data_IF_121293251900
#
_entry.id   IF_121293251900
#
_cell.length_a   1.000
_cell.length_b   1.000
_cell.length_c   1.000
_cell.angle_alpha   90.00
_cell.angle_beta   90.00
_cell.angle_gamma   90.00
#
_symmetry.space_group_name_H-M   'P 1'
#
loop_
_entity.id
_entity.type
_entity.pdbx_description
1 polymer ?
#
# COMPACT_ATOMS: atom_id res chain seq x y z
N UNK A 1 -51.14 7.07 7.67
CA UNK A 1 -50.02 6.78 8.48
C UNK A 1 -48.99 6.95 8.34
N UNK A 2 -48.72 7.94 9.60
CA UNK A 2 -47.60 8.11 9.91
C UNK A 2 -47.01 7.02 10.85
N UNK A 3 -45.89 6.56 11.06
CA UNK A 3 -44.64 5.86 11.64
C UNK A 3 -43.49 6.94 12.30
N UNK A 4 -43.57 6.99 13.07
CA UNK A 4 -42.70 8.00 13.91
C UNK A 4 -41.01 8.15 13.83
N UNK A 5 -40.06 9.09 14.03
CA UNK A 5 -39.26 8.84 14.97
C UNK A 5 -38.95 8.36 16.11
N UNK A 6 -37.71 7.51 16.10
CA UNK A 6 -37.20 7.61 17.58
C UNK A 6 -35.44 7.80 17.58
N UNK A 7 -34.81 8.38 18.43
CA UNK A 7 -33.65 8.44 18.33
C UNK A 7 -32.90 8.13 19.38
N UNK A 8 -31.49 7.64 19.50
CA UNK A 8 -30.71 7.88 20.31
C UNK A 8 -30.36 6.62 21.56
N UNK A 9 -29.60 5.95 21.02
CA UNK A 9 -29.02 5.48 22.81
C UNK A 9 -27.74 5.41 22.50
N UNK A 10 -26.65 5.70 23.68
CA UNK A 10 -25.53 6.38 23.10
C UNK A 10 -24.91 4.79 24.01
N UNK A 11 -23.16 5.13 23.48
CA UNK A 11 -21.98 4.19 24.08
C UNK A 11 -22.35 3.22 24.88
N UNK A 12 -21.48 1.72 24.53
CA UNK A 12 -20.74 1.20 25.60
C UNK A 12 -19.25 1.23 24.72
N UNK A 13 -18.43 1.63 25.70
CA UNK A 13 -16.64 1.23 25.97
C UNK A 13 -16.43 -0.03 26.26
N UNK A 14 -15.31 -0.12 26.05
CA UNK A 14 -14.15 -1.75 26.58
C UNK A 14 -14.40 -2.90 26.97
N UNK A 15 -14.12 -3.25 25.65
CA UNK A 15 -12.82 -4.62 25.90
C UNK A 15 -11.25 -4.17 25.24
N UNK A 16 -11.46 -4.02 26.75
CA UNK A 16 -9.37 -4.39 26.50
C UNK A 16 -9.29 -6.11 25.94
N UNK A 17 -7.88 -5.75 25.11
CA UNK A 17 -7.57 -7.32 24.49
C UNK A 17 -6.45 -6.97 24.85
N UNK A 18 -5.68 -6.98 25.54
CA UNK A 18 -4.30 -7.23 26.02
C UNK A 18 -3.33 -8.22 24.99
N UNK A 19 -3.38 -8.04 24.09
CA UNK A 19 -2.01 -8.77 22.77
C UNK A 19 -1.14 -7.73 23.12
N UNK A 20 0.06 -8.26 23.70
CA UNK A 20 1.12 -7.82 23.73
C UNK A 20 1.86 -8.21 22.81
N UNK A 21 1.57 -7.20 21.94
CA UNK A 21 2.39 -6.86 20.23
C UNK A 21 3.47 -6.26 20.65
N UNK A 22 5.02 -6.19 20.12
CA UNK A 22 5.80 -5.62 20.82
C UNK A 22 5.49 -3.55 20.05
N UNK A 23 5.94 -3.26 21.36
CA UNK A 23 6.25 -1.41 21.27
C UNK A 23 6.98 -1.38 19.98
N UNK A 24 7.89 -2.49 19.06
CA UNK A 24 8.53 -2.17 17.91
C UNK A 24 7.33 -2.27 16.26
N UNK A 25 6.05 -2.47 16.46
CA UNK A 25 5.19 -2.22 15.31
C UNK A 25 4.52 -0.92 15.32
N UNK A 26 4.42 -0.69 16.69
CA UNK A 26 4.05 0.64 16.48
C UNK A 26 4.91 1.87 16.64
N UNK A 27 6.16 1.83 16.37
CA UNK A 27 6.82 2.64 16.47
C UNK A 27 7.33 2.84 14.59
N UNK A 28 7.41 1.26 13.87
CA UNK A 28 7.00 1.14 12.69
C UNK A 28 5.52 1.73 11.91
N UNK A 29 4.89 1.64 12.31
CA UNK A 29 3.46 2.46 11.89
C UNK A 29 3.47 4.37 12.58
N UNK A 30 3.93 4.51 13.29
CA UNK A 30 4.39 5.66 13.38
C UNK A 30 5.37 6.38 12.60
N UNK A 31 6.72 6.10 12.24
CA UNK A 31 7.20 6.39 11.39
C UNK A 31 6.85 6.43 9.95
N UNK A 32 6.02 4.97 9.60
CA UNK A 32 5.68 5.13 8.19
C UNK A 32 4.84 6.65 8.09
N UNK A 33 4.01 6.72 8.76
CA UNK A 33 2.97 7.84 8.81
C UNK A 33 3.45 9.20 8.28
N UNK A 34 4.91 9.58 9.08
CA UNK A 34 4.87 10.96 9.07
C UNK A 34 6.66 11.30 7.70
N UNK A 35 6.60 10.08 7.08
CA UNK A 35 7.86 10.57 5.83
C UNK A 35 7.00 10.35 4.70
N UNK A 36 5.64 10.78 4.44
CA UNK A 36 4.61 10.31 3.57
C UNK A 36 4.97 10.96 2.48
N UNK A 37 5.39 12.76 2.78
CA UNK A 37 4.69 13.91 2.24
C UNK A 37 4.67 13.91 0.71
N UNK A 38 5.91 13.72 -0.27
CA UNK A 38 6.16 14.18 -1.24
C UNK A 38 6.44 12.89 -2.53
N UNK A 39 6.97 11.84 -2.28
CA UNK A 39 6.82 10.80 -3.24
C UNK A 39 5.16 10.16 -3.90
N UNK A 40 4.40 10.69 -2.81
CA UNK A 40 3.08 10.05 -2.82
C UNK A 40 1.99 9.82 -3.91
N UNK A 41 2.44 11.16 -5.03
CA UNK A 41 1.68 11.70 -5.80
C UNK A 41 1.81 11.20 -7.41
N UNK A 42 2.44 9.79 -7.59
CA UNK A 42 2.52 9.01 -8.91
C UNK A 42 1.26 8.54 -8.84
N UNK A 43 0.00 8.56 -9.23
CA UNK A 43 -0.90 7.58 -10.05
C UNK A 43 -0.93 7.16 -10.91
N UNK A 44 -0.78 5.62 -10.29
CA UNK A 44 -0.22 4.62 -11.94
C UNK A 44 -1.57 4.01 -11.93
N UNK A 45 -2.06 4.00 -13.42
CA UNK A 45 -2.95 3.19 -13.91
C UNK A 45 -2.89 1.84 -14.56
N UNK A 46 -3.65 1.10 -13.75
CA UNK A 46 -3.49 -0.70 -14.40
C UNK A 46 -5.04 -0.82 -14.88
N UNK A 47 -4.55 -1.25 -16.32
CA UNK A 47 -5.81 -2.15 -17.06
C UNK A 47 -6.18 -3.62 -16.27
N UNK A 48 -7.50 -4.17 -15.81
CA UNK A 48 -7.38 -5.03 -15.72
C UNK A 48 -9.03 -5.75 -16.59
N UNK A 49 -8.54 -6.15 -17.66
CA UNK A 49 -9.50 -6.50 -18.86
C UNK A 49 -10.36 -7.67 -17.97
N UNK A 50 -11.68 -7.67 -18.02
CA UNK A 50 -12.90 -9.00 -17.50
C UNK A 50 -12.48 -9.12 -16.18
N UNK A 51 -12.08 -7.97 -15.11
CA UNK A 51 -12.05 -8.08 -13.96
C UNK A 51 -12.94 -9.30 -13.26
N UNK A 52 -14.46 -8.33 -13.12
CA UNK A 52 -15.21 -9.43 -12.76
C UNK A 52 -15.74 -10.53 -12.78
N UNK A 53 -15.16 -11.04 -14.06
CA UNK A 53 -15.84 -12.69 -14.74
C UNK A 53 -14.46 -13.51 -14.30
N UNK A 54 -13.22 -12.68 -13.95
CA UNK A 54 -12.42 -14.01 -13.61
C UNK A 54 -11.83 -13.76 -12.26
N UNK A 55 -12.82 -13.26 -11.42
CA UNK A 55 -12.38 -12.66 -9.29
C UNK A 55 -13.80 -13.31 -9.01
N UNK A 56 -13.84 -14.41 -8.60
CA UNK A 56 -14.47 -14.75 -7.04
C UNK A 56 -14.20 -13.84 -6.23
N UNK A 57 -15.90 -13.85 -5.82
CA UNK A 57 -15.45 -12.87 -4.03
C UNK A 57 -15.58 -11.12 -4.41
N UNK A 58 -15.72 -10.73 -6.21
CA UNK A 58 -15.65 -9.66 -6.08
C UNK A 58 -15.87 -8.56 -5.04
N UNK A 59 -17.26 -8.52 -4.64
CA UNK A 59 -17.08 -7.70 -3.24
C UNK A 59 -16.10 -7.53 -1.98
N UNK A 60 -15.43 -8.22 -1.83
CA UNK A 60 -13.98 -8.39 -1.39
C UNK A 60 -13.02 -7.67 -1.51
N UNK A 61 -12.38 -7.98 -2.61
CA UNK A 61 -11.25 -7.30 -3.30
C UNK A 61 -11.87 -6.18 -3.84
N UNK A 62 -13.05 -5.49 -3.84
CA UNK A 62 -13.36 -4.40 -4.47
C UNK A 62 -13.40 -3.82 -2.83
N UNK A 63 -13.84 -4.17 -1.51
CA UNK A 63 -13.63 -3.35 -0.02
C UNK A 63 -12.40 -3.84 -0.15
N UNK A 64 -10.84 -4.17 -0.01
CA UNK A 64 -9.81 -3.91 -0.05
C UNK A 64 -9.25 -3.40 -0.89
N UNK A 65 -9.38 -3.30 -2.21
CA UNK A 65 -9.38 -1.91 -3.31
C UNK A 65 -9.67 -0.65 -2.62
N UNK A 66 -10.96 -0.49 -2.09
CA UNK A 66 -11.71 0.87 -1.51
C UNK A 66 -10.78 1.37 0.17
N UNK A 67 -10.21 0.20 0.78
CA UNK A 67 -9.85 0.90 2.02
C UNK A 67 -8.34 0.63 1.79
N UNK A 68 -7.74 0.63 0.94
CA UNK A 68 -6.54 1.04 0.65
C UNK A 68 -6.83 2.54 -0.10
N UNK A 69 -7.78 3.55 0.00
CA UNK A 69 -7.46 4.21 -0.77
C UNK A 69 -7.73 4.86 -2.37
N UNK A 70 -8.10 3.56 -3.20
CA UNK A 70 -7.30 3.28 -4.38
C UNK A 70 -8.37 2.72 -4.94
N UNK A 71 -8.76 3.33 -6.38
CA UNK A 71 -9.94 3.86 -6.99
C UNK A 71 -10.07 2.85 -8.19
N UNK A 72 -11.05 2.09 -8.27
CA UNK A 72 -11.82 0.82 -9.01
C UNK A 72 -12.74 1.93 -10.05
N UNK A 73 -12.34 1.57 -11.60
CA UNK A 73 -13.74 2.22 -12.53
C UNK A 73 -13.62 1.28 -13.61
N UNK A 74 -14.83 1.65 -13.93
CA UNK A 74 -14.92 0.55 -15.06
C UNK A 74 -14.82 1.65 -16.68
N UNK A 75 -14.46 1.98 -17.32
CA UNK A 75 -13.44 2.34 -18.47
C UNK A 75 -15.30 1.95 -19.70
N UNK A 76 -16.29 3.22 -19.94
CA UNK A 76 -17.02 2.89 -20.39
C UNK A 76 -18.04 1.88 -20.48
N UNK A 77 -18.25 1.53 -21.68
CA UNK A 77 -19.26 0.45 -22.13
C UNK A 77 -18.44 -1.34 -22.19
N UNK A 78 -17.02 -0.58 -21.94
CA UNK A 78 -16.00 -1.92 -22.08
C UNK A 78 -16.17 -2.79 -20.91
N UNK A 79 -15.69 -4.03 -21.22
CA UNK A 79 -15.35 -5.16 -19.95
C UNK A 79 -14.16 -4.79 -19.60
N UNK A 80 -13.21 -3.47 -19.47
CA UNK A 80 -12.01 -3.09 -19.23
C UNK A 80 -12.42 -2.10 -17.27
N UNK A 81 -11.64 -2.90 -16.68
CA UNK A 81 -11.37 -2.00 -15.33
C UNK A 81 -9.94 -1.24 -15.22
N UNK A 82 -10.33 -0.08 -14.65
CA UNK A 82 -9.34 0.37 -14.14
C UNK A 82 -9.04 0.78 -13.02
N UNK A 83 -7.51 0.23 -12.32
CA UNK A 83 -7.32 0.23 -10.87
C UNK A 83 -6.22 1.92 -11.56
N UNK A 84 -6.49 2.64 -10.56
CA UNK A 84 -5.52 4.07 -10.02
C UNK A 84 -5.51 3.94 -9.11
N UNK A 85 -4.19 3.81 -8.38
CA UNK A 85 -3.67 4.03 -7.58
C UNK A 85 -2.32 4.69 -7.09
N UNK A 86 -1.85 4.99 -5.86
CA UNK A 86 -0.40 5.44 -5.31
C UNK A 86 0.26 4.47 -5.37
N UNK A 87 1.76 4.43 -5.04
CA UNK A 87 2.87 3.31 -5.02
C UNK A 87 2.66 2.86 -3.44
N UNK A 88 2.21 3.30 -2.67
CA UNK A 88 1.82 2.83 -1.54
C UNK A 88 0.41 2.36 -1.32
N UNK A 89 -0.50 2.88 -1.80
CA UNK A 89 -1.40 2.27 -1.95
C UNK A 89 -1.38 0.35 -2.69
N UNK A 90 -0.96 0.86 -3.66
CA UNK A 90 -0.03 -0.72 -4.59
C UNK A 90 0.47 -1.78 -3.26
N UNK A 91 1.36 -1.04 -2.56
CA UNK A 91 1.98 -1.64 -1.23
C UNK A 91 1.16 -2.40 -0.44
N UNK A 92 0.40 -1.55 0.20
CA UNK A 92 -1.14 -1.84 1.02
C UNK A 92 -1.74 -3.18 0.43
N UNK A 93 -2.15 -3.01 -1.14
CA UNK A 93 -3.05 -3.75 -1.92
C UNK A 93 -2.49 -5.00 -2.31
N UNK A 94 -1.30 -5.26 -2.59
CA UNK A 94 -0.45 -6.47 -2.37
C UNK A 94 -0.06 -7.09 -1.09
N UNK A 95 -0.23 -6.84 -0.05
CA UNK A 95 0.17 -7.45 1.27
C UNK A 95 -1.10 -7.68 1.45
N UNK A 96 -2.48 -7.20 1.55
CA UNK A 96 -3.75 -7.51 1.77
C UNK A 96 -4.45 -8.78 0.89
N UNK A 97 -4.11 -8.74 -0.49
CA UNK A 97 -4.17 -9.77 -1.16
C UNK A 97 -3.58 -11.35 -0.89
N UNK A 98 -1.91 -10.74 -0.31
CA UNK A 98 -1.28 -11.92 -0.24
C UNK A 98 -1.77 -12.58 1.26
N UNK A 99 -2.41 -11.96 1.84
CA UNK A 99 -3.23 -12.36 3.20
C UNK A 99 -4.12 -13.88 2.66
N UNK A 100 -5.35 -12.79 1.63
CA UNK A 100 -6.51 -13.72 1.22
C UNK A 100 -6.43 -15.21 0.97
N UNK A 101 -5.14 -15.33 0.23
CA UNK A 101 -4.93 -16.69 -0.43
C UNK A 101 -5.46 -17.36 -1.31
N UNK A 102 -6.63 -16.30 -1.96
CA UNK A 102 -7.58 -16.81 -3.02
C UNK A 102 -6.77 -16.82 -4.51
N UNK A 103 -6.93 -17.62 -4.61
CA UNK A 103 -5.96 -18.67 -6.28
C UNK A 103 -6.69 -17.15 -6.78
N UNK A 104 -8.26 -17.21 -7.09
CA UNK A 104 -8.54 -16.43 -8.68
C UNK A 104 -8.20 -15.00 -8.64
N UNK A 105 -7.58 -14.37 -7.02
CA UNK A 105 -6.92 -13.32 -7.73
C UNK A 105 -5.54 -13.13 -7.98
N UNK A 106 -4.68 -14.06 -7.83
CA UNK A 106 -3.37 -14.41 -8.27
C UNK A 106 -3.05 -13.61 -9.81
N UNK A 107 -4.23 -13.24 -10.35
CA UNK A 107 -3.44 -12.25 -11.90
C UNK A 107 -3.72 -11.08 -11.55
N UNK A 108 -4.76 -10.76 -10.74
CA UNK A 108 -4.43 -9.13 -10.15
C UNK A 108 -3.31 -8.71 -9.41
N UNK A 109 -3.15 -9.58 -8.44
CA UNK A 109 -1.81 -9.37 -7.29
C UNK A 109 -0.90 -9.47 -8.58
N UNK A 110 -0.34 -10.19 -9.46
CA UNK A 110 0.90 -10.21 -10.61
C UNK A 110 0.45 -8.70 -11.36
N UNK A 111 -0.33 -8.37 -12.16
CA UNK A 111 -0.38 -6.82 -12.66
C UNK A 111 -0.46 -5.69 -11.79
N UNK A 112 -0.28 -5.92 -9.89
CA UNK A 112 -0.32 -5.12 -9.36
C UNK A 112 1.18 -4.78 -8.99
N UNK A 113 1.72 -5.80 -8.91
CA UNK A 113 3.36 -6.19 -8.82
C UNK A 113 4.17 -5.53 -9.90
N UNK A 114 3.89 -5.78 -11.20
CA UNK A 114 3.99 -5.48 -12.28
C UNK A 114 3.72 -4.52 -12.86
N UNK A 115 2.83 -3.06 -12.07
CA UNK A 115 2.98 -1.91 -12.24
C UNK A 115 3.55 -1.19 -11.29
N UNK A 116 3.60 -1.47 -9.88
CA UNK A 116 4.22 -0.51 -8.85
C UNK A 116 5.97 -0.81 -9.59
N UNK A 117 6.45 -1.76 -10.09
CA UNK A 117 7.93 -2.09 -10.17
C UNK A 117 8.75 -1.65 -9.10
N UNK A 118 10.00 -1.75 -9.20
CA UNK A 118 11.08 -1.24 -8.55
C UNK A 118 11.38 0.33 -8.13
N UNK A 119 11.84 0.70 -6.86
CA UNK A 119 12.13 2.28 -7.01
C UNK A 119 13.31 2.40 -7.62
N UNK A 120 12.95 3.77 -7.94
CA UNK A 120 14.52 4.09 -9.08
C UNK A 120 15.74 4.66 -7.74
N UNK A 121 17.01 4.65 -8.57
CA UNK A 121 18.02 4.77 -7.70
C UNK A 121 17.92 6.17 -6.74
N UNK A 122 17.65 7.15 -7.82
CA UNK A 122 17.13 8.65 -7.33
C UNK A 122 15.88 8.46 -6.16
N UNK A 123 15.10 7.77 -6.24
CA UNK A 123 13.84 7.38 -4.84
C UNK A 123 14.39 6.93 -3.78
N UNK A 124 15.09 6.01 -4.08
CA UNK A 124 16.22 5.32 -2.65
C UNK A 124 16.78 5.73 -2.60
N UNK A 125 17.67 6.80 -2.81
CA UNK A 125 18.89 8.32 -2.23
C UNK A 125 17.90 9.17 -1.41
N UNK A 126 16.84 9.36 -1.76
CA UNK A 126 15.58 10.29 -1.54
C UNK A 126 15.00 9.69 -0.09
N UNK A 127 14.44 8.37 0.44
CA UNK A 127 14.20 7.54 0.78
C UNK A 127 15.28 7.39 2.04
N UNK A 128 16.55 7.63 1.47
CA UNK A 128 17.73 7.54 2.75
C UNK A 128 17.98 8.94 3.48
N UNK A 129 17.88 10.25 2.74
CA UNK A 129 18.35 11.05 2.99
C UNK A 129 16.85 12.13 4.08
N UNK A 130 15.98 11.61 3.71
CA UNK A 130 14.84 11.82 4.61
C UNK A 130 14.81 10.67 5.78
N UNK A 131 15.60 9.48 6.00
CA UNK A 131 16.05 8.72 7.20
C UNK A 131 17.51 8.44 7.52
N UNK A 132 17.99 9.94 7.93
CA UNK A 132 19.47 9.32 7.86
C UNK A 132 19.57 8.46 9.13
N UNK A 133 20.70 7.31 8.99
CA UNK A 133 20.89 6.20 10.00
C UNK A 133 19.67 5.15 9.42
N UNK A 134 19.05 4.97 8.23
CA UNK A 134 18.43 3.76 7.93
C UNK A 134 19.24 2.66 7.61
N UNK A 135 19.23 1.36 8.29
CA UNK A 135 20.08 0.47 7.67
C UNK A 135 19.51 -0.42 6.53
N UNK A 136 20.91 -0.45 6.06
CA UNK A 136 20.34 -1.44 4.48
C UNK A 136 19.22 -3.15 4.69
N UNK A 137 19.25 -3.11 5.30
CA UNK A 137 17.94 -4.06 6.09
C UNK A 137 16.67 -3.66 5.80
N UNK A 138 16.47 -2.91 6.46
CA UNK A 138 15.23 -1.77 6.67
C UNK A 138 15.23 -1.35 5.25
N UNK A 139 16.11 -0.99 5.03
CA UNK A 139 15.80 -0.03 3.47
C UNK A 139 15.42 -1.04 2.39
N UNK A 140 15.96 -2.54 2.26
CA UNK A 140 15.44 -3.40 1.34
C UNK A 140 14.30 -3.96 1.87
N UNK A 141 13.72 -4.31 2.81
CA UNK A 141 12.29 -4.82 3.31
C UNK A 141 11.29 -3.10 3.06
N UNK A 142 11.73 -2.34 3.12
CA UNK A 142 10.51 -0.71 2.97
C UNK A 142 10.65 -0.57 1.46
N UNK A 143 11.82 -0.61 0.92
CA UNK A 143 11.79 -0.23 -0.52
C UNK A 143 11.43 -1.68 -1.53
N UNK A 144 11.66 -2.90 -0.88
CA UNK A 144 12.05 -3.96 -2.03
C UNK A 144 12.67 -3.97 -2.77
N UNK A 145 13.73 -3.40 -2.61
CA UNK A 145 14.99 -3.25 -3.38
C UNK A 145 15.96 -4.43 -3.29
N UNK A 146 16.48 -4.51 -3.85
CA UNK A 146 18.02 -5.25 -3.45
C UNK A 146 19.41 -5.05 -2.55
N UNK A 147 19.95 -5.63 -1.85
CA UNK A 147 20.93 -5.46 -1.01
C UNK A 147 22.16 -4.06 -1.70
N UNK A 148 22.46 -4.38 -2.88
CA UNK A 148 23.19 -4.06 -3.97
C UNK A 148 22.81 -2.73 -3.90
N UNK A 149 21.82 -2.58 -4.53
CA UNK A 149 20.77 -0.87 -4.74
C UNK A 149 20.58 -0.55 -3.41
N UNK A 150 20.63 -1.18 -2.36
CA UNK A 150 20.27 -0.29 -0.76
C UNK A 150 21.57 0.23 -0.46
N UNK A 151 22.82 -0.59 -1.04
CA UNK A 151 24.00 0.01 -0.24
C UNK A 151 24.53 1.14 -1.68
N UNK A 152 24.25 0.95 -2.97
CA UNK A 152 24.15 2.14 -3.71
C UNK A 152 23.58 3.28 -3.36
N UNK A 153 22.72 2.86 -2.65
CA UNK A 153 21.86 4.40 -2.84
C UNK A 153 22.21 4.93 -0.94
N UNK A 154 22.67 4.31 -0.14
CA UNK A 154 23.49 4.87 1.00
C UNK A 154 24.87 5.49 0.58
N UNK A 155 25.80 4.98 -0.16
CA UNK A 155 27.03 5.02 -0.34
C UNK A 155 26.63 6.67 -0.87
N UNK A 156 25.64 6.83 -2.14
CA UNK A 156 25.27 8.05 -2.77
C UNK A 156 24.72 8.79 -1.86
N UNK A 157 24.27 8.57 -0.97
CA UNK A 157 23.59 9.99 -0.02
C UNK A 157 25.06 10.28 1.21
N UNK A 158 25.68 9.63 1.48
CA UNK A 158 27.12 9.77 2.15
C UNK A 158 28.18 10.38 1.60
N UNK A 159 27.89 10.13 0.67
CA UNK A 159 29.04 11.23 -0.68
C UNK A 159 28.53 12.13 -0.89
N UNK A 160 26.91 12.60 -0.81
CA UNK A 160 26.87 13.80 -1.43
C UNK A 160 26.54 14.91 0.06
N UNK A 161 27.14 14.65 1.06
CA UNK A 161 27.12 15.55 2.29
C UNK A 161 28.46 15.95 2.36
N UNK A 162 29.36 15.31 1.46
CA UNK A 162 30.98 15.79 1.75
C UNK A 162 31.40 16.89 1.06
N UNK A 163 30.25 17.50 0.11
CA UNK A 163 31.11 18.50 -1.19
C UNK A 163 30.25 19.73 -1.18
#
# INVERSE_FOLDING_TARGET
MQCARNAMCQEYSVLEMQCAFSADILRFCLLIFAMYSIDMAQLIHILLPSFLRRVMRAYEIKAIIRDSGAELSRIGRSRNWRLSANRDQLTTLIHSLEQTEEVSWQWVLKKIKESRGQLTEKELVNLVSRNPGISVKELVVLANCTIAEARSAIDIYEWQDEN
#
